data_IF_054301953059
#
_entry.id   IF_054301953059
#
_cell.length_a   1.000
_cell.length_b   1.000
_cell.length_c   1.000
_cell.angle_alpha   90.00
_cell.angle_beta   90.00
_cell.angle_gamma   90.00
#
_symmetry.space_group_name_H-M   'P 1'
#
loop_
_entity.id
_entity.type
_entity.pdbx_description
1 polymer ?
#
# COMPACT_ATOMS: atom_id res chain seq x y z
N UNK A 1 16.15 23.25 -7.03
CA UNK A 1 15.57 21.47 -7.05
C UNK A 1 15.55 20.72 -5.97
N UNK A 2 14.30 20.26 -5.78
CA UNK A 2 14.06 19.73 -4.58
C UNK A 2 13.85 17.80 -5.24
N UNK A 3 14.78 16.67 -4.43
CA UNK A 3 14.87 15.39 -4.53
C UNK A 3 14.01 15.24 -3.71
N UNK A 4 12.47 15.05 -4.53
CA UNK A 4 11.36 14.49 -3.03
C UNK A 4 12.07 13.21 -3.09
N UNK A 5 12.52 12.65 -1.63
CA UNK A 5 12.75 11.05 -1.48
C UNK A 5 11.60 10.82 -0.83
N UNK A 6 11.04 9.82 -1.38
CA UNK A 6 9.56 8.93 -0.37
C UNK A 6 10.97 8.44 0.53
N UNK A 7 9.72 8.67 0.94
CA UNK A 7 10.04 8.32 2.57
C UNK A 7 10.85 6.42 2.65
N UNK A 8 12.05 6.06 3.23
CA UNK A 8 12.35 4.59 3.41
C UNK A 8 10.91 4.03 4.12
N UNK A 9 11.06 2.57 3.77
CA UNK A 9 9.81 2.08 4.64
C UNK A 9 10.18 1.26 5.85
N UNK A 10 9.44 1.34 6.37
CA UNK A 10 9.81 0.69 7.58
C UNK A 10 9.52 -1.29 7.27
N UNK A 11 10.76 -1.91 7.53
CA UNK A 11 10.94 -3.40 7.48
C UNK A 11 10.63 -4.65 8.74
N UNK A 12 9.74 -4.93 8.66
CA UNK A 12 9.72 -5.85 9.84
C UNK A 12 9.54 -5.07 11.36
N UNK A 13 8.81 -3.74 11.56
CA UNK A 13 9.01 -3.25 12.57
C UNK A 13 7.82 -4.45 13.61
N UNK A 14 8.75 -4.34 14.57
CA UNK A 14 7.87 -5.12 16.29
C UNK A 14 6.51 -4.42 16.47
N UNK A 15 5.67 -4.69 16.89
CA UNK A 15 4.65 -4.51 17.67
C UNK A 15 4.50 -4.61 19.22
N UNK A 16 3.68 -3.19 19.29
CA UNK A 16 3.54 -2.32 19.21
C UNK A 16 4.37 -1.32 18.59
N UNK A 17 4.10 -0.86 17.41
CA UNK A 17 4.71 0.19 16.24
C UNK A 17 4.24 1.49 16.52
N UNK A 18 5.21 2.33 16.21
CA UNK A 18 5.15 3.84 16.35
C UNK A 18 6.37 4.30 14.99
N UNK A 19 6.30 5.04 14.47
CA UNK A 19 7.19 5.85 13.21
C UNK A 19 6.78 7.20 12.73
N UNK A 20 7.14 7.77 12.64
CA UNK A 20 7.36 9.17 12.04
C UNK A 20 6.90 9.18 10.42
N UNK A 21 6.05 9.97 10.33
CA UNK A 21 5.65 9.99 8.95
C UNK A 21 6.74 11.70 8.44
N UNK A 22 7.34 11.03 7.21
CA UNK A 22 8.57 12.39 6.93
C UNK A 22 7.77 13.41 5.86
N UNK A 23 7.71 14.33 6.94
CA UNK A 23 6.95 15.79 6.19
C UNK A 23 5.75 15.46 6.50
N UNK A 24 5.00 14.72 7.11
CA UNK A 24 3.47 14.88 7.92
C UNK A 24 2.95 14.17 6.68
N UNK A 25 1.36 13.80 6.99
CA UNK A 25 0.47 13.82 5.67
C UNK A 25 0.12 15.06 4.90
N UNK A 26 0.21 14.20 3.57
CA UNK A 26 -0.06 15.34 2.01
C UNK A 26 -0.96 14.70 1.28
N UNK A 27 -1.77 15.57 0.63
CA UNK A 27 -3.05 15.20 -0.56
C UNK A 27 -2.50 14.24 -1.02
N UNK A 28 -2.69 13.24 -1.63
CA UNK A 28 -2.09 12.55 -2.70
C UNK A 28 -1.05 11.24 -1.80
N UNK A 29 -0.47 11.74 -0.49
CA UNK A 29 -0.21 10.42 0.31
C UNK A 29 -0.27 8.84 0.06
N UNK A 30 0.03 7.83 0.06
CA UNK A 30 -0.80 6.67 0.32
C UNK A 30 0.47 6.31 1.16
N UNK A 31 0.32 5.67 2.28
CA UNK A 31 0.68 4.97 3.32
C UNK A 31 -0.20 2.97 3.03
N UNK A 32 1.04 2.50 2.71
CA UNK A 32 0.46 1.16 2.92
C UNK A 32 1.21 0.26 3.77
N UNK A 33 0.86 -0.73 4.09
CA UNK A 33 1.14 -1.51 5.53
C UNK A 33 0.56 -3.29 5.03
N UNK A 34 1.49 -3.80 4.84
CA UNK A 34 1.82 -5.28 4.79
C UNK A 34 1.86 -6.02 6.07
N UNK A 35 0.85 -6.80 6.44
CA UNK A 35 1.00 -7.57 7.83
C UNK A 35 -0.08 -9.24 7.61
N UNK A 36 0.16 -9.74 8.89
CA UNK A 36 -0.74 -11.12 8.72
C UNK A 36 -1.25 -10.81 10.23
N UNK A 37 -2.61 -10.82 10.52
CA UNK A 37 -3.83 -11.19 11.57
C UNK A 37 -2.98 -12.44 12.30
N UNK A 38 -3.11 -12.11 13.65
CA UNK A 38 -2.68 -13.31 14.64
C UNK A 38 -3.72 -14.26 14.76
N UNK A 39 -3.92 -15.75 15.13
CA UNK A 39 -5.10 -16.55 15.63
C UNK A 39 -5.59 -16.15 16.82
N UNK A 40 -4.92 -15.21 17.94
CA UNK A 40 -5.12 -15.08 18.94
C UNK A 40 -6.71 -14.01 18.78
N UNK A 41 -7.65 -14.15 19.56
CA UNK A 41 -8.99 -13.04 19.71
C UNK A 41 -8.44 -11.66 20.30
N UNK A 42 -8.68 -10.94 19.54
CA UNK A 42 -7.86 -9.51 19.98
C UNK A 42 -8.45 -8.28 18.84
N UNK A 43 -7.86 -7.26 18.92
CA UNK A 43 -8.42 -6.26 17.77
C UNK A 43 -6.91 -5.55 17.70
N UNK A 44 -7.26 -4.58 16.23
CA UNK A 44 -6.19 -4.38 15.81
C UNK A 44 -5.81 -2.48 15.47
N UNK A 45 -4.98 -2.18 15.84
CA UNK A 45 -5.50 -0.69 15.43
C UNK A 45 -4.55 -0.16 14.57
N UNK A 46 -4.95 0.85 13.93
CA UNK A 46 -4.11 1.73 13.51
C UNK A 46 -4.00 3.13 13.36
N UNK A 47 -3.14 3.89 14.31
CA UNK A 47 -3.41 5.73 14.29
C UNK A 47 -3.37 6.54 13.53
N UNK A 48 -3.69 7.39 12.79
CA UNK A 48 -2.62 8.62 12.25
C UNK A 48 -2.97 9.81 13.50
N UNK A 49 -1.76 10.28 13.96
CA UNK A 49 -1.74 11.29 15.71
C UNK A 49 -0.84 12.09 14.97
N UNK A 50 -0.70 12.84 16.00
CA UNK A 50 0.45 13.71 16.55
C UNK A 50 1.17 13.88 17.43
N UNK A 51 2.33 13.86 16.71
CA UNK A 51 3.80 13.49 18.17
C UNK A 51 3.39 11.86 18.39
N UNK A 52 3.55 11.11 19.98
CA UNK A 52 3.89 9.96 20.18
C UNK A 52 2.90 10.31 21.63
N UNK A 53 1.82 10.95 21.39
CA UNK A 53 0.86 11.01 22.64
C UNK A 53 -0.40 10.23 21.55
N UNK A 54 -1.06 9.93 22.52
CA UNK A 54 -2.31 8.75 22.71
C UNK A 54 -3.47 9.74 22.71
N UNK A 55 -3.75 11.41 22.85
CA UNK A 55 -4.37 11.71 23.30
C UNK A 55 -5.21 12.70 21.73
N UNK A 56 -4.15 13.05 21.04
CA UNK A 56 -4.60 13.36 19.69
C UNK A 56 -4.39 12.71 18.19
N UNK A 57 -5.76 11.79 17.96
CA UNK A 57 -5.68 10.97 16.78
C UNK A 57 -6.72 11.75 15.95
N UNK A 58 -6.14 11.83 14.57
CA UNK A 58 -6.76 12.31 13.47
C UNK A 58 -7.50 11.16 13.04
N UNK A 59 -7.11 9.90 12.83
CA UNK A 59 -7.78 8.60 12.12
C UNK A 59 -7.65 7.57 12.74
N UNK A 60 -8.32 7.23 14.03
CA UNK A 60 -8.45 5.75 14.21
C UNK A 60 -8.95 4.93 13.30
N UNK A 61 -8.74 3.29 13.06
CA UNK A 61 -8.93 2.40 12.09
C UNK A 61 -8.54 1.57 12.95
N UNK A 62 -9.96 0.94 13.58
CA UNK A 62 -9.81 -0.19 14.71
C UNK A 62 -10.37 -1.95 13.92
N UNK A 63 -9.95 -2.83 13.01
CA UNK A 63 -10.70 -3.79 13.28
C UNK A 63 -11.01 -4.69 14.47
N UNK A 64 -12.19 -4.92 14.94
CA UNK A 64 -12.47 -5.70 15.94
C UNK A 64 -12.82 -7.30 15.62
N UNK A 65 -12.43 -8.40 15.85
CA UNK A 65 -12.74 -9.41 15.83
C UNK A 65 -13.56 -10.54 16.76
N UNK A 66 -14.74 -9.49 17.36
CA UNK A 66 -15.49 -9.86 18.36
C UNK A 66 -17.15 -9.04 17.44
N UNK A 67 -18.10 -10.21 18.11
CA UNK A 67 -19.75 -10.03 17.70
C UNK A 67 -19.55 -9.99 16.08
N UNK A 68 -19.02 -10.99 15.56
CA UNK A 68 -18.94 -11.22 14.14
C UNK A 68 -18.35 -10.66 13.23
N UNK A 69 -17.43 -9.26 13.81
CA UNK A 69 -16.56 -8.70 13.44
C UNK A 69 -17.00 -7.26 12.86
N UNK A 70 -16.48 -6.46 12.94
CA UNK A 70 -16.65 -4.94 12.25
C UNK A 70 -14.92 -4.30 12.75
N UNK A 71 -15.20 -3.14 11.59
CA UNK A 71 -13.97 -2.17 11.80
C UNK A 71 -14.75 -0.61 12.77
N UNK A 72 -14.28 -0.16 13.55
CA UNK A 72 -14.42 0.85 13.54
C UNK A 72 -13.31 2.14 13.48
N UNK A 73 -14.30 3.65 13.31
CA UNK A 73 -13.51 4.43 12.78
C UNK A 73 -14.01 5.59 13.78
N UNK A 74 -12.86 6.70 13.97
CA UNK A 74 -13.22 7.27 15.05
C UNK A 74 -11.60 8.66 14.90
N UNK A 75 -12.20 9.44 15.68
CA UNK A 75 -11.08 10.66 15.73
C UNK A 75 -10.85 10.83 17.44
N UNK A 76 -9.96 11.69 17.90
CA UNK A 76 -9.72 11.56 19.29
C UNK A 76 -9.08 12.77 19.40
N UNK A 77 -9.64 13.96 20.36
CA UNK A 77 -8.81 14.87 20.92
C UNK A 77 -8.79 15.29 21.88
N UNK A 78 -7.47 15.62 22.20
CA UNK A 78 -7.24 15.75 23.67
C UNK A 78 -8.04 14.78 24.60
N UNK A 79 -7.63 13.55 24.43
CA UNK A 79 -7.96 12.29 25.09
C UNK A 79 -9.48 12.34 24.96
N UNK A 80 -9.96 13.00 24.14
CA UNK A 80 -11.77 12.48 24.18
C UNK A 80 -12.01 12.20 22.86
N UNK A 81 -12.59 10.64 22.64
CA UNK A 81 -13.54 9.92 21.34
C UNK A 81 -14.48 10.92 20.82
N UNK A 82 -14.23 11.25 19.47
CA UNK A 82 -15.50 12.10 19.33
C UNK A 82 -16.37 10.70 18.78
N UNK A 83 -17.64 11.08 17.36
CA UNK A 83 -18.46 10.23 17.51
C UNK A 83 -18.12 8.89 16.41
N UNK A 84 -18.62 7.24 17.00
CA UNK A 84 -17.71 6.31 16.21
C UNK A 84 -18.35 6.26 14.77
N UNK A 85 -17.68 6.14 13.73
CA UNK A 85 -18.10 5.08 12.57
C UNK A 85 -18.05 3.76 12.56
N UNK A 86 -19.12 2.99 12.31
CA UNK A 86 -18.40 1.49 12.32
C UNK A 86 -19.23 1.04 11.17
N UNK A 87 -17.88 0.10 10.36
CA UNK A 87 -18.52 -0.63 9.03
C UNK A 87 -18.66 -2.19 9.94
N UNK A 88 -19.91 -2.84 9.70
CA UNK A 88 -20.28 -3.89 10.30
C UNK A 88 -19.52 -4.90 9.21
N UNK A 89 -18.73 -4.67 8.12
CA UNK A 89 -17.75 -5.97 7.19
C UNK A 89 -16.39 -6.15 7.80
N UNK A 90 -15.88 -7.39 7.91
CA UNK A 90 -14.81 -7.55 8.50
C UNK A 90 -13.76 -8.22 7.06
N UNK A 91 -13.20 -7.34 6.53
CA UNK A 91 -12.20 -7.68 5.68
C UNK A 91 -11.00 -8.02 5.83
N UNK A 92 -10.82 -8.50 7.00
CA UNK A 92 -9.19 -9.58 7.28
C UNK A 92 -9.83 -10.61 7.93
N UNK A 93 -9.15 -11.37 7.69
CA UNK A 93 -9.05 -13.19 7.87
C UNK A 93 -7.94 -13.34 9.37
N UNK A 94 -8.46 -13.73 10.21
CA UNK A 94 -7.37 -14.60 11.30
C UNK A 94 -6.41 -15.21 10.42
N UNK A 95 -5.31 -15.44 10.89
CA UNK A 95 -3.83 -16.13 9.83
C UNK A 95 -3.84 -15.66 8.90
N UNK A 96 -4.20 -14.47 7.87
CA UNK A 96 -4.08 -14.30 6.41
C UNK A 96 -3.63 -13.39 6.30
N UNK A 97 -2.36 -13.14 5.66
CA UNK A 97 -1.96 -11.82 5.27
C UNK A 97 -2.67 -10.64 4.69
N UNK A 98 -2.35 -9.64 4.61
CA UNK A 98 -3.56 -8.86 4.51
C UNK A 98 -2.26 -7.46 3.81
N UNK A 99 -3.05 -6.59 3.05
CA UNK A 99 -2.45 -4.83 2.04
C UNK A 99 -3.39 -4.42 2.75
N UNK A 100 -3.13 -3.33 3.44
CA UNK A 100 -3.73 -2.28 4.08
C UNK A 100 -3.29 -1.27 3.35
N UNK A 101 -3.90 0.06 2.36
CA UNK A 101 -3.99 1.36 1.93
C UNK A 101 -4.80 2.25 2.28
N UNK A 102 -3.78 3.56 3.28
CA UNK A 102 -4.64 5.00 3.28
C UNK A 102 -3.89 5.56 1.94
N UNK A 103 -4.80 6.40 1.17
CA UNK A 103 -4.67 7.07 0.36
C UNK A 103 -5.43 8.26 1.27
N UNK A 104 -4.37 9.72 1.24
CA UNK A 104 -4.69 11.14 1.81
C UNK A 104 -5.52 11.99 0.72
N UNK A 105 -6.65 12.16 0.90
CA UNK A 105 -7.02 12.93 -0.04
C UNK A 105 -7.55 14.00 0.73
N UNK A 106 -8.10 15.08 -0.15
CA UNK A 106 -8.40 16.50 0.23
C UNK A 106 -9.29 16.78 1.31
N UNK A 107 -10.16 15.89 1.27
CA UNK A 107 -11.34 16.02 2.48
C UNK A 107 -11.41 14.34 3.02
N UNK A 108 -10.42 13.72 2.68
CA UNK A 108 -10.84 12.34 3.64
C UNK A 108 -9.93 11.36 3.20
N UNK A 109 -9.57 10.39 4.07
CA UNK A 109 -9.14 9.32 3.61
C UNK A 109 -9.62 8.15 3.24
N UNK A 110 -9.12 7.55 2.15
CA UNK A 110 -9.67 6.67 1.21
C UNK A 110 -9.13 5.40 1.86
N UNK A 111 -9.80 4.21 1.92
CA UNK A 111 -8.96 2.90 2.25
C UNK A 111 -9.31 1.88 1.85
N UNK A 112 -8.19 1.00 1.21
CA UNK A 112 -8.12 -0.32 0.63
C UNK A 112 -7.79 -1.23 1.58
N UNK A 113 -8.47 -2.13 1.50
CA UNK A 113 -8.14 -3.60 1.89
C UNK A 113 -8.07 -4.81 0.97
N UNK A 114 -6.68 -5.02 0.66
CA UNK A 114 -6.26 -6.45 -0.50
C UNK A 114 -7.06 -5.69 -1.72
N UNK A 115 -6.09 -4.36 -1.87
CA UNK A 115 -6.70 -3.48 -3.11
C UNK A 115 -8.33 -3.39 -3.02
N UNK A 116 -8.64 -3.53 -2.64
CA UNK A 116 -10.39 -3.20 -2.97
C UNK A 116 -10.58 -2.53 -1.89
N UNK A 117 -11.74 -1.08 -1.94
CA UNK A 117 -11.93 -0.20 -1.61
C UNK A 117 -13.10 -0.49 -0.12
N UNK A 118 -12.88 -0.31 0.94
CA UNK A 118 -13.47 -0.64 2.29
C UNK A 118 -14.14 0.82 2.68
N UNK A 119 -13.66 1.83 2.91
CA UNK A 119 -14.30 2.85 3.62
C UNK A 119 -13.52 3.96 3.84
N UNK A 120 -14.17 5.14 3.21
CA UNK A 120 -13.72 6.17 3.08
C UNK A 120 -13.82 6.87 4.51
N UNK A 121 -13.26 8.01 5.10
CA UNK A 121 -13.55 8.82 6.07
C UNK A 121 -12.91 10.15 6.10
N UNK A 122 -14.11 10.83 6.99
CA UNK A 122 -13.66 12.73 6.52
C UNK A 122 -12.88 12.72 7.24
N UNK A 123 -12.13 14.01 6.94
CA UNK A 123 -11.04 14.36 7.78
C UNK A 123 -11.57 15.44 8.92
N UNK A 124 -12.15 14.88 10.15
CA UNK A 124 -12.17 15.27 11.26
C UNK A 124 -11.15 16.65 11.89
N UNK A 125 -10.39 16.63 11.87
CA UNK A 125 -9.15 17.46 12.02
C UNK A 125 -8.31 17.80 11.27
N UNK A 126 -7.72 18.65 10.98
CA UNK A 126 -6.48 18.97 9.54
C UNK A 126 -5.39 17.98 9.72
N UNK A 127 -5.80 17.08 8.56
CA UNK A 127 -4.85 16.12 8.15
C UNK A 127 -3.22 16.23 7.81
N UNK A 128 -3.01 17.62 8.43
CA UNK A 128 -1.38 18.28 7.82
C UNK A 128 -0.74 18.58 8.97
N UNK A 129 -1.49 18.12 10.32
CA UNK A 129 -0.93 18.05 11.77
C UNK A 129 -0.62 16.72 12.32
N UNK A 130 -0.85 15.58 11.22
CA UNK A 130 -0.28 14.14 11.43
C UNK A 130 1.06 14.48 11.09
N UNK A 131 2.12 13.90 11.79
CA UNK A 131 3.26 13.42 11.56
C UNK A 131 3.18 12.41 12.06
N UNK A 132 3.13 11.13 12.82
CA UNK A 132 3.24 9.45 13.04
C UNK A 132 2.53 8.65 12.88
N UNK A 133 2.29 8.24 12.38
CA UNK A 133 1.39 6.31 12.44
C UNK A 133 2.11 5.56 13.66
N UNK A 134 1.23 5.18 14.01
CA UNK A 134 1.01 4.06 15.61
C UNK A 134 0.22 2.81 15.31
N UNK A 135 0.54 1.41 15.33
CA UNK A 135 0.14 0.26 15.23
C UNK A 135 0.19 -0.88 16.45
N UNK A 136 -0.99 -1.29 16.50
CA UNK A 136 -0.42 -2.54 17.58
C UNK A 136 -2.11 -3.10 17.45
N UNK A 137 -1.64 -3.75 18.44
CA UNK A 137 -2.53 -5.35 18.30
C UNK A 137 -2.31 -6.61 18.00
N UNK A 138 -3.17 -7.34 17.59
CA UNK A 138 -2.76 -9.06 17.71
C UNK A 138 -2.41 -9.05 15.48
N UNK A 139 -1.26 -8.92 15.57
CA UNK A 139 -0.56 -8.81 14.25
C UNK A 139 0.75 -8.76 14.09
N UNK A 140 1.29 -9.25 13.13
CA UNK A 140 2.75 -9.01 12.96
C UNK A 140 2.75 -8.22 11.59
N UNK A 141 3.81 -7.50 11.43
CA UNK A 141 3.89 -6.16 10.15
C UNK A 141 5.53 -6.99 9.08
N UNK A 142 5.00 -6.61 8.23
CA UNK A 142 6.36 -6.90 7.26
C UNK A 142 7.00 -5.75 6.99
N UNK A 143 5.97 -4.98 6.42
CA UNK A 143 6.58 -3.18 5.96
C UNK A 143 5.49 -2.56 6.18
N UNK A 144 6.05 -1.33 5.96
CA UNK A 144 4.94 -0.10 6.16
C UNK A 144 5.76 0.70 4.75
N UNK A 145 5.06 1.07 3.54
CA UNK A 145 5.79 2.19 2.72
C UNK A 145 4.67 3.42 2.59
N UNK A 146 5.54 4.31 2.40
CA UNK A 146 5.03 5.60 2.27
C UNK A 146 5.32 6.26 0.36
N UNK A 147 4.01 6.47 -0.25
CA UNK A 147 4.25 7.11 -1.83
C UNK A 147 3.39 8.14 -2.25
N UNK A 148 3.97 8.96 -2.37
CA UNK A 148 3.11 10.28 -3.00
C UNK A 148 2.50 9.95 -4.86
N UNK A 149 1.13 9.83 -4.78
CA UNK A 149 0.26 9.98 -6.37
C UNK A 149 0.06 10.84 -6.63
N UNK A 150 0.93 10.73 -8.27
CA UNK A 150 0.63 11.88 -9.02
C UNK A 150 2.45 12.37 -9.36
N UNK A 151 3.10 12.00 -8.55
CA UNK A 151 4.51 12.00 -9.33
C UNK A 151 5.37 9.71 -9.92
N UNK A 152 4.29 9.78 -10.72
CA UNK A 152 5.45 8.50 -11.33
C UNK A 152 6.39 8.98 -11.69
N UNK A 153 8.01 8.65 -11.53
CA UNK A 153 9.20 8.74 -12.14
C UNK A 153 9.34 8.57 -13.64
N UNK A 154 9.01 9.70 -14.54
CA UNK A 154 8.48 9.42 -15.98
C UNK A 154 9.86 8.18 -16.43
N UNK A 155 9.67 6.95 -16.25
CA UNK A 155 10.23 5.72 -16.71
C UNK A 155 9.57 4.87 -17.34
N UNK A 156 9.16 4.81 -18.39
CA UNK A 156 9.32 3.37 -19.13
C UNK A 156 7.88 2.60 -19.26
N UNK A 157 6.89 3.03 -19.58
CA UNK A 157 6.37 1.80 -19.67
C UNK A 157 6.44 0.86 -21.08
N UNK A 158 6.16 -0.35 -19.78
CA UNK A 158 6.50 -1.62 -20.87
C UNK A 158 6.58 -1.25 -22.27
N UNK A 159 7.71 -1.57 -23.41
CA UNK A 159 7.12 -1.65 -24.68
C UNK A 159 6.62 -2.84 -25.13
N UNK A 160 4.66 -3.04 -25.17
CA UNK A 160 4.57 -4.03 -25.57
C UNK A 160 5.26 -4.15 -27.10
N UNK A 161 6.13 -4.87 -26.95
CA UNK A 161 6.47 -5.03 -28.39
C UNK A 161 5.06 -5.48 -29.03
N UNK A 162 4.88 -4.83 -30.28
CA UNK A 162 3.66 -5.17 -30.85
C UNK A 162 3.89 -6.23 -32.33
N UNK A 163 3.71 -7.55 -32.14
CA UNK A 163 3.76 -8.71 -32.86
C UNK A 163 2.37 -7.69 -34.09
N UNK A 164 3.33 -7.41 -35.26
CA UNK A 164 2.44 -7.23 -36.62
C UNK A 164 1.90 -8.44 -37.05
N UNK A 165 0.68 -9.03 -36.83
CA UNK A 165 -0.27 -9.48 -37.83
C UNK A 165 -0.64 -8.85 -38.48
N UNK A 166 -0.55 -8.67 -40.27
CA UNK A 166 -0.99 -8.14 -41.41
C UNK A 166 -2.13 -9.01 -41.32
N UNK A 167 -3.62 -8.29 -41.73
CA UNK A 167 -4.99 -8.34 -41.45
C UNK A 167 -5.34 -7.17 -42.65
N UNK A 168 -4.92 -8.27 -43.78
CA UNK A 168 -6.07 -7.29 -45.07
C UNK A 168 -7.32 -6.20 -44.21
N UNK A 169 -6.87 -5.44 -45.44
CA UNK A 169 -7.86 -4.29 -45.43
C UNK A 169 -9.63 -4.60 -46.30
N UNK A 170 -10.40 -4.48 -45.64
CA UNK A 170 -11.46 -4.07 -46.53
C UNK A 170 -12.47 -2.88 -46.21
N UNK A 171 -12.89 -1.98 -46.88
CA UNK A 171 -13.87 -0.84 -46.59
C UNK A 171 -15.44 -0.82 -46.31
N UNK A 172 -15.76 0.09 -45.41
CA UNK A 172 -16.86 0.15 -44.97
C UNK A 172 -17.60 1.29 -43.94
N UNK A 173 -17.98 2.37 -43.63
CA UNK A 173 -17.83 3.91 -42.88
C UNK A 173 -19.02 3.76 -42.12
N UNK A 174 -18.80 4.13 -40.78
CA UNK A 174 -20.23 4.82 -39.68
C UNK A 174 -19.46 5.52 -39.01
N UNK A 175 -19.98 6.52 -38.64
CA UNK A 175 -19.59 7.70 -37.39
C UNK A 175 -20.26 7.64 -36.31
N UNK A 176 -19.10 7.59 -34.47
CA UNK A 176 -19.71 7.07 -33.67
C UNK A 176 -20.43 8.15 -32.59
N UNK A 177 -21.56 7.61 -31.49
CA UNK A 177 -22.38 8.52 -30.80
C UNK A 177 -21.11 8.44 -29.31
N UNK A 178 -21.32 9.38 -28.52
CA UNK A 178 -20.52 9.34 -27.51
C UNK A 178 -20.87 8.99 -26.24
N UNK A 179 -20.20 7.58 -26.13
CA UNK A 179 -20.80 6.78 -24.65
C UNK A 179 -19.77 6.99 -23.85
N UNK A 180 -19.90 7.46 -22.76
CA UNK A 180 -18.84 7.31 -21.55
C UNK A 180 -18.19 5.99 -21.28
N UNK A 181 -17.01 6.33 -21.56
CA UNK A 181 -16.31 5.14 -21.00
C UNK A 181 -16.01 4.79 -19.44
N UNK A 182 -16.42 3.81 -19.00
CA UNK A 182 -16.34 3.84 -17.52
C UNK A 182 -14.44 3.76 -17.08
N UNK A 183 -14.35 4.83 -16.47
CA UNK A 183 -13.08 4.98 -15.61
C UNK A 183 -12.81 3.73 -15.20
N UNK A 184 -11.76 2.77 -15.78
CA UNK A 184 -10.66 1.32 -15.60
C UNK A 184 -9.78 2.21 -14.75
N UNK A 185 -10.17 2.23 -13.18
CA UNK A 185 -8.81 2.27 -12.50
C UNK A 185 -7.82 0.63 -13.16
N UNK A 186 -6.50 1.16 -13.34
CA UNK A 186 -5.58 0.55 -13.71
C UNK A 186 -5.40 -0.40 -12.80
N UNK A 187 -5.34 -1.64 -12.51
CA UNK A 187 -4.96 -2.97 -11.35
C UNK A 187 -3.97 -3.06 -12.44
N UNK A 188 -3.21 -2.50 -12.00
CA UNK A 188 -1.77 -2.88 -12.26
C UNK A 188 -1.64 -4.24 -11.89
N UNK A 189 -1.79 -5.37 -13.21
CA UNK A 189 -1.37 -6.61 -13.07
C UNK A 189 0.04 -6.77 -13.28
N UNK A 190 0.86 -7.28 -13.12
CA UNK A 190 2.41 -7.36 -13.91
C UNK A 190 2.35 -8.59 -13.79
N UNK A 191 2.81 -8.67 -15.23
CA UNK A 191 2.80 -10.25 -15.68
C UNK A 191 4.13 -10.67 -15.46
N UNK A 192 3.79 -12.07 -14.81
CA UNK A 192 5.01 -12.94 -14.76
C UNK A 192 5.37 -13.77 -15.97
N UNK A 193 6.27 -13.72 -16.80
CA UNK A 193 7.70 -13.67 -15.40
C UNK A 193 7.70 -11.77 -15.53
N UNK A 194 8.16 -11.02 -14.58
CA UNK A 194 8.27 -9.52 -14.27
C UNK A 194 9.92 -9.25 -14.48
N UNK A 195 9.50 -8.60 -15.27
CA UNK A 195 11.49 -7.62 -15.21
C UNK A 195 11.08 -5.63 -15.48
N UNK A 196 11.91 -5.42 -14.25
CA UNK A 196 12.20 -4.15 -14.40
C UNK A 196 13.73 -3.85 -14.08
N UNK A 197 14.18 -2.60 -14.45
CA UNK A 197 15.38 -2.26 -13.91
C UNK A 197 15.20 -1.53 -12.28
N UNK A 198 16.64 -1.64 -11.94
CA UNK A 198 16.34 -0.78 -10.86
C UNK A 198 17.32 0.23 -10.79
N UNK A 199 15.89 1.71 -10.82
CA UNK A 199 16.45 2.81 -10.64
C UNK A 199 17.91 3.44 -10.09
N UNK A 200 19.05 3.77 -10.30
CA UNK A 200 20.22 3.90 -9.54
C UNK A 200 20.90 2.90 -8.84
N UNK A 201 20.61 1.95 -9.82
CA UNK A 201 21.04 0.52 -8.98
C UNK A 201 20.94 0.40 -7.33
N UNK A 202 21.92 -0.58 -7.16
CA UNK A 202 21.75 -0.84 -5.63
C UNK A 202 22.80 0.13 -5.11
N UNK A 203 22.91 0.26 -3.93
CA UNK A 203 23.46 1.07 -2.71
C UNK A 203 23.20 0.29 -1.35
N UNK A 204 23.51 1.03 -0.29
CA UNK A 204 23.51 0.64 1.04
C UNK A 204 22.20 1.18 1.72
N UNK A 205 21.53 0.45 2.32
CA UNK A 205 20.23 0.90 2.97
C UNK A 205 18.98 0.98 1.51
N UNK A 206 19.16 0.53 0.57
CA UNK A 206 18.31 1.14 -0.30
C UNK A 206 17.37 -0.99 -0.39
N UNK A 207 16.25 -0.80 0.03
CA UNK A 207 15.39 -1.71 0.13
C UNK A 207 14.54 -1.98 -1.22
N UNK A 208 14.37 -2.96 -1.99
CA UNK A 208 13.09 -4.01 -2.77
C UNK A 208 12.61 -4.76 -2.11
N UNK A 209 11.36 -4.27 -2.34
CA UNK A 209 9.90 -4.86 -1.56
C UNK A 209 9.23 -5.54 -2.55
N UNK A 210 9.27 -7.02 -2.77
CA UNK A 210 8.38 -7.76 -3.46
C UNK A 210 6.74 -7.99 -2.94
N UNK A 211 5.78 -8.02 -3.18
CA UNK A 211 4.50 -8.17 -2.73
C UNK A 211 4.02 -9.03 -3.79
N UNK A 212 3.14 -9.94 -3.36
CA UNK A 212 2.38 -11.01 -4.07
C UNK A 212 1.58 -12.10 -3.62
N UNK A 213 1.23 -13.04 -4.10
CA UNK A 213 0.52 -14.15 -3.96
C UNK A 213 0.88 -15.16 -4.62
N UNK A 214 1.25 -16.27 -3.80
CA UNK A 214 2.02 -17.60 -4.20
C UNK A 214 0.40 -18.33 -4.63
N UNK A 215 0.62 -18.87 -6.05
CA UNK A 215 -0.51 -19.22 -6.42
C UNK A 215 -0.81 -21.06 -5.76
N UNK A 216 -1.93 -21.35 -4.98
CA UNK A 216 -2.00 -23.15 -5.11
C UNK A 216 -1.68 -23.82 -5.80
N UNK A 217 -1.57 -23.81 -6.88
CA UNK A 217 -0.34 -25.04 -7.56
C UNK A 217 0.74 -24.62 -7.97
N UNK A 218 1.40 -23.51 -7.16
CA UNK A 218 2.84 -23.05 -7.73
C UNK A 218 3.96 -24.29 -7.37
N UNK A 219 4.72 -24.83 -8.27
CA UNK A 219 6.11 -25.12 -7.77
C UNK A 219 7.22 -24.70 -7.29
N UNK A 220 7.47 -23.73 -7.84
CA UNK A 220 8.39 -22.68 -7.41
C UNK A 220 7.85 -21.06 -7.84
N UNK A 221 8.18 -20.56 -6.95
CA UNK A 221 8.65 -18.72 -7.11
C UNK A 221 10.19 -18.07 -6.84
N UNK A 222 10.64 -17.59 -7.42
CA UNK A 222 11.63 -17.19 -7.45
C UNK A 222 11.89 -15.03 -7.75
N UNK A 223 12.50 -14.52 -6.94
CA UNK A 223 12.93 -13.50 -7.32
C UNK A 223 14.57 -13.12 -7.41
N UNK A 224 14.98 -12.69 -9.10
CA UNK A 224 16.33 -11.99 -8.77
C UNK A 224 16.60 -10.86 -9.20
N UNK A 225 17.67 -10.12 -8.32
CA UNK A 225 18.57 -9.09 -9.06
C UNK A 225 19.59 -9.26 -9.91
N UNK A 226 19.88 -8.84 -10.96
CA UNK A 226 21.06 -9.22 -11.62
C UNK A 226 21.84 -7.71 -12.35
N UNK A 227 22.79 -7.73 -12.07
CA UNK A 227 24.04 -6.73 -12.60
C UNK A 227 23.98 -7.06 -13.98
N UNK A 228 23.86 -6.16 -14.50
CA UNK A 228 24.14 -5.87 -16.00
C UNK A 228 25.42 -5.06 -15.88
N UNK A 229 26.56 -6.31 -16.79
CA UNK A 229 27.72 -5.62 -16.61
C UNK A 229 28.14 -4.85 -17.12
N UNK A 230 28.11 -3.58 -16.44
CA UNK A 230 29.04 -2.61 -16.88
C UNK A 230 30.16 -2.30 -15.62
N UNK A 231 31.31 -3.05 -15.40
CA UNK A 231 32.41 -3.35 -14.39
C UNK A 231 31.95 -3.41 -12.78
N UNK A 232 32.33 -4.11 -12.42
CA UNK A 232 32.46 -4.04 -10.80
C UNK A 232 31.82 -5.37 -9.69
N UNK A 233 31.29 -6.42 -9.49
CA UNK A 233 30.45 -7.23 -8.81
C UNK A 233 30.34 -7.25 -7.24
N UNK A 234 28.99 -6.54 -6.94
CA UNK A 234 28.68 -6.46 -5.97
C UNK A 234 27.69 -8.10 -5.94
N UNK A 235 28.26 -8.94 -4.99
CA UNK A 235 26.45 -9.60 -4.51
C UNK A 235 25.94 -8.89 -2.70
N UNK A 236 25.30 -8.53 -3.38
CA UNK A 236 23.41 -8.08 -2.61
C UNK A 236 22.96 -8.90 -1.79
N UNK A 237 23.35 -8.87 -0.67
CA UNK A 237 22.29 -10.02 0.25
C UNK A 237 20.87 -9.38 -0.33
N UNK A 238 19.76 -10.64 -0.42
CA UNK A 238 18.37 -10.37 -0.83
C UNK A 238 17.81 -10.78 0.21
N UNK A 239 16.82 -9.76 1.25
CA UNK A 239 16.49 -10.44 2.16
C UNK A 239 14.29 -10.76 1.19
N UNK A 240 15.02 -11.59 1.19
CA UNK A 240 12.83 -12.47 0.82
C UNK A 240 12.25 -12.62 2.09
N UNK A 241 11.41 -11.60 1.80
CA UNK A 241 10.26 -12.02 2.72
C UNK A 241 9.49 -12.53 2.20
N UNK A 242 9.05 -13.98 2.48
CA UNK A 242 8.22 -14.99 1.61
C UNK A 242 7.16 -14.75 3.03
N UNK A 243 6.10 -14.26 2.59
CA UNK A 243 5.01 -14.70 3.54
C UNK A 243 4.11 -15.80 2.89
N UNK A 244 4.74 -17.46 3.42
CA UNK A 244 3.53 -18.51 2.99
C UNK A 244 2.14 -18.31 3.44
N UNK A 245 1.47 -18.90 3.04
CA UNK A 245 0.37 -19.52 3.30
C UNK A 245 0.32 -20.46 4.27
#
# INVERSE_FOLDING_TARGET
>A
MAFFSTQAPYVNPAIPFSGIIQGGLQEGLQITIQGTVLASVNRITVNFQTGFSENDIAFHFNPRFEDGGYVVCNTKQRGHWGPEERKMQMPFQKGRPFELSFLVQRSEFKVMVNKNFFVQYSHRVPYHLVDTIAVSGSLKLSFITFQLQGIRPAHQAPVAQTVIHTVHTAPGPMFPTPGIQPVAYPTSAYPVPFFTSIPNGLYPSKTIIVAGIVLPNAKRCGSSVKATASRCPWMGNTCVITSTV
#
